data_IF_834046706185
#
_entry.id   IF_834046706185
#
_cell.length_a   1.000
_cell.length_b   1.000
_cell.length_c   1.000
_cell.angle_alpha   90.00
_cell.angle_beta   90.00
_cell.angle_gamma   90.00
#
_symmetry.space_group_name_H-M   'P 1'
#
loop_
_entity.id
_entity.type
_entity.pdbx_description
1 polymer ?
#
# COMPACT_ATOMS: atom_id res chain seq x y z
N UNK A 1 -18.04 30.87 48.06
CA UNK A 1 -19.15 30.56 47.19
C UNK A 1 -18.76 31.24 45.89
N UNK A 2 -17.34 30.87 45.75
CA UNK A 2 -16.19 31.71 44.57
C UNK A 2 -15.46 30.54 44.01
N UNK A 3 -14.79 29.34 45.02
CA UNK A 3 -14.23 28.72 44.60
C UNK A 3 -14.75 27.64 43.31
N UNK A 4 -16.00 27.41 43.18
CA UNK A 4 -17.14 26.05 42.71
C UNK A 4 -16.70 26.70 41.34
N UNK A 5 -16.80 28.59 41.34
CA UNK A 5 -17.02 29.07 39.83
C UNK A 5 -15.47 28.67 39.17
N UNK A 6 -14.51 28.75 39.86
CA UNK A 6 -13.06 29.41 39.09
C UNK A 6 -12.64 27.40 38.69
N UNK A 7 -12.86 26.60 39.59
CA UNK A 7 -12.79 25.41 39.31
C UNK A 7 -13.34 24.58 38.38
N UNK A 8 -14.66 25.18 37.94
CA UNK A 8 -15.80 24.84 36.88
C UNK A 8 -14.67 25.39 35.86
N UNK A 9 -14.27 26.62 35.77
CA UNK A 9 -13.92 27.49 34.76
C UNK A 9 -12.71 26.96 34.26
N UNK A 10 -11.52 25.96 34.73
CA UNK A 10 -10.50 26.24 34.39
C UNK A 10 -10.73 24.31 34.12
N UNK A 11 -11.64 23.90 34.57
CA UNK A 11 -12.16 22.64 34.04
C UNK A 11 -12.64 22.60 32.54
N UNK A 12 -13.53 23.53 32.32
CA UNK A 12 -14.18 24.19 31.03
C UNK A 12 -12.79 24.69 30.24
N UNK A 13 -12.15 25.21 30.00
CA UNK A 13 -10.69 25.51 29.56
C UNK A 13 -10.14 24.57 29.40
N UNK A 14 -9.52 23.77 30.11
CA UNK A 14 -8.85 22.20 29.97
C UNK A 14 -9.70 21.36 28.75
N UNK A 15 -11.05 21.25 28.97
CA UNK A 15 -11.78 20.54 28.12
C UNK A 15 -11.80 21.32 26.52
N UNK A 16 -11.60 22.90 26.45
CA UNK A 16 -11.70 23.45 24.98
C UNK A 16 -10.43 22.97 24.61
N UNK A 17 -9.41 23.45 25.20
CA UNK A 17 -8.17 22.85 24.70
C UNK A 17 -7.60 21.55 24.40
N UNK A 18 -8.38 20.78 25.31
CA UNK A 18 -8.15 19.21 24.89
C UNK A 18 -9.30 19.19 23.37
N UNK A 19 -10.21 19.39 22.96
CA UNK A 19 -10.87 19.52 21.86
C UNK A 19 -10.31 20.04 20.65
N UNK A 20 -9.78 20.83 20.96
CA UNK A 20 -9.14 21.41 19.94
C UNK A 20 -7.50 20.82 19.62
N UNK A 21 -7.04 20.60 20.73
CA UNK A 21 -5.59 19.46 20.23
C UNK A 21 -6.20 18.29 19.82
N UNK A 22 -7.60 17.60 20.20
CA UNK A 22 -7.95 16.46 19.43
C UNK A 22 -8.60 16.23 18.31
N UNK A 23 -9.10 17.86 17.68
CA UNK A 23 -9.70 18.21 16.12
C UNK A 23 -8.39 18.02 15.23
N UNK A 24 -6.90 18.82 15.77
CA UNK A 24 -5.93 18.96 14.98
C UNK A 24 -5.22 17.52 14.56
N UNK A 25 -5.24 16.98 15.71
CA UNK A 25 -4.93 15.14 15.46
C UNK A 25 -5.53 14.57 15.07
N UNK A 26 -6.79 14.62 14.78
CA UNK A 26 -7.79 14.36 13.51
C UNK A 26 -7.77 14.82 12.44
N UNK A 27 -7.84 16.24 12.21
CA UNK A 27 -7.62 16.74 10.98
C UNK A 27 -6.23 15.71 10.03
N UNK A 28 -4.69 16.41 10.50
CA UNK A 28 -3.59 15.52 10.24
C UNK A 28 -4.26 13.90 9.91
N UNK A 29 -4.33 13.36 10.86
CA UNK A 29 -4.89 11.90 10.72
C UNK A 29 -5.45 11.82 9.42
N UNK A 30 -6.38 12.14 9.20
CA UNK A 30 -7.68 12.33 8.19
C UNK A 30 -7.13 12.76 6.48
N UNK A 31 -6.50 13.72 6.87
CA UNK A 31 -5.36 14.02 5.35
C UNK A 31 -4.04 13.31 5.06
N UNK A 32 -3.54 12.35 6.02
CA UNK A 32 -2.22 11.46 5.88
C UNK A 32 -3.07 10.40 5.32
N UNK A 33 -3.97 9.64 6.06
CA UNK A 33 -5.34 8.83 5.11
C UNK A 33 -4.99 8.64 4.00
N UNK A 34 -6.47 9.83 3.36
CA UNK A 34 -6.49 10.51 2.23
C UNK A 34 -5.01 9.96 1.61
N UNK A 35 -3.88 11.02 1.34
CA UNK A 35 -2.84 11.04 0.99
C UNK A 35 -2.37 9.58 0.98
N UNK A 36 -2.65 8.78 1.38
CA UNK A 36 -2.25 7.12 1.79
C UNK A 36 -2.48 6.66 0.59
N UNK A 37 -4.43 6.89 0.59
CA UNK A 37 -5.10 6.51 -0.26
C UNK A 37 -4.78 6.37 -2.03
N UNK A 38 -4.48 7.60 -2.13
CA UNK A 38 -4.12 8.30 -3.74
C UNK A 38 -3.19 7.44 -3.98
N UNK A 39 -1.83 7.72 -3.15
CA UNK A 39 -0.41 7.04 -3.14
C UNK A 39 -1.04 5.10 -3.56
N UNK A 40 -1.80 4.84 -2.96
CA UNK A 40 -2.22 3.31 -2.66
C UNK A 40 -2.73 2.83 -4.35
N UNK A 41 -3.17 3.69 -4.72
CA UNK A 41 -4.04 3.86 -6.45
C UNK A 41 -3.25 3.71 -7.31
N UNK A 42 -2.42 4.73 -6.99
CA UNK A 42 -0.94 4.93 -8.19
C UNK A 42 -0.35 4.03 -7.87
N UNK A 43 -0.06 3.53 -6.71
CA UNK A 43 1.08 1.98 -6.64
C UNK A 43 0.27 0.96 -7.21
N UNK A 44 -0.94 0.52 -7.34
CA UNK A 44 -1.72 -0.85 -7.70
C UNK A 44 -1.56 -0.12 -8.98
N UNK A 45 -2.06 0.25 -9.83
CA UNK A 45 -1.82 0.61 -10.90
C UNK A 45 -0.54 0.49 -11.91
N UNK A 46 0.38 0.68 -11.36
CA UNK A 46 1.67 0.69 -11.53
C UNK A 46 2.60 -0.79 -11.29
N UNK A 47 1.95 -1.48 -10.10
CA UNK A 47 2.04 -3.14 -10.03
C UNK A 47 1.39 -3.64 -11.18
N UNK A 48 0.47 -3.49 -11.32
CA UNK A 48 -0.61 -4.06 -12.73
C UNK A 48 0.01 -3.62 -14.01
N UNK A 49 0.57 -2.79 -13.90
CA UNK A 49 1.15 -2.27 -15.52
C UNK A 49 2.92 -3.12 -15.41
N UNK A 50 3.72 -3.06 -14.66
CA UNK A 50 4.71 -3.67 -14.39
C UNK A 50 4.28 -5.52 -14.48
N UNK A 51 3.65 -5.82 -13.91
CA UNK A 51 2.90 -7.57 -14.49
C UNK A 51 2.36 -7.70 -15.56
N UNK A 52 1.82 -6.60 -16.22
CA UNK A 52 1.56 -7.03 -18.34
C UNK A 52 2.77 -6.64 -18.83
N UNK A 53 3.29 -6.06 -18.75
CA UNK A 53 4.72 -5.56 -19.19
C UNK A 53 5.79 -6.65 -19.09
N UNK A 54 5.49 -7.53 -18.05
CA UNK A 54 6.97 -8.11 -18.01
C UNK A 54 7.12 -9.34 -19.04
N UNK A 55 8.93 -9.22 -19.66
CA UNK A 55 9.14 -9.97 -20.62
C UNK A 55 9.21 -11.67 -20.73
N UNK A 56 9.34 -11.83 -19.32
CA UNK A 56 9.94 -13.01 -19.50
C UNK A 56 8.67 -13.75 -19.11
N UNK A 57 7.19 -13.41 -18.37
CA UNK A 57 5.80 -14.30 -18.09
C UNK A 57 5.28 -14.35 -19.68
N UNK A 58 4.75 -15.48 -19.36
CA UNK A 58 3.18 -15.47 -20.36
C UNK A 58 2.43 -14.96 -20.38
N UNK A 59 1.37 -14.89 -21.91
CA UNK A 59 0.57 -14.06 -20.97
C UNK A 59 -0.49 -14.63 -20.42
N UNK A 60 -0.95 -15.83 -20.72
CA UNK A 60 -2.05 -16.85 -20.23
C UNK A 60 -1.16 -16.92 -18.38
N UNK A 61 -0.05 -16.69 -18.33
CA UNK A 61 0.48 -16.51 -16.33
C UNK A 61 0.13 -15.18 -15.95
N UNK A 62 0.54 -13.93 -17.05
CA UNK A 62 0.55 -12.37 -16.66
C UNK A 62 -0.83 -12.76 -16.29
N UNK A 63 -2.44 -12.67 -16.80
CA UNK A 63 -3.55 -13.06 -16.89
C UNK A 63 -4.21 -13.43 -15.39
N UNK A 64 -3.53 -14.64 -15.48
CA UNK A 64 -3.78 -15.40 -13.61
C UNK A 64 -3.16 -14.25 -12.48
N UNK A 65 -2.07 -13.90 -12.54
CA UNK A 65 -1.11 -13.16 -11.29
C UNK A 65 -2.59 -11.93 -11.37
N UNK A 66 -2.50 -11.32 -12.26
CA UNK A 66 -3.10 -9.95 -12.12
C UNK A 66 -4.66 -10.16 -11.91
N UNK A 67 -5.50 -11.64 -12.05
CA UNK A 67 -6.93 -11.84 -11.84
C UNK A 67 -6.61 -11.91 -10.21
N UNK A 68 -5.84 -13.07 -9.64
CA UNK A 68 -5.88 -12.91 -7.97
C UNK A 68 -5.04 -11.54 -7.47
N UNK A 69 -4.92 -11.38 -8.13
CA UNK A 69 -4.39 -9.58 -7.49
C UNK A 69 -5.67 -8.93 -7.05
N UNK A 70 -6.24 -8.82 -8.49
CA UNK A 70 -7.47 -7.99 -8.59
C UNK A 70 -8.82 -8.11 -7.51
N UNK A 71 -8.82 -9.74 -7.37
CA UNK A 71 -9.70 -10.34 -6.66
C UNK A 71 -9.43 -10.21 -5.00
N UNK A 72 -7.90 -10.30 -5.20
CA UNK A 72 -7.96 -9.81 -3.09
C UNK A 72 -7.94 -8.26 -2.27
N UNK A 73 -8.58 -8.81 -1.40
CA UNK A 73 -9.11 -7.26 -0.71
C UNK A 73 -7.92 -7.40 0.42
N UNK A 74 -7.15 -7.52 0.99
CA UNK A 74 -5.81 -7.97 1.42
C UNK A 74 -4.61 -7.71 0.98
N UNK A 75 -4.17 -6.75 1.89
CA UNK A 75 -2.66 -5.75 0.96
C UNK A 75 -1.73 -6.62 1.40
N UNK A 76 -1.48 -7.45 2.27
CA UNK A 76 -0.58 -8.33 2.61
C UNK A 76 -0.67 -9.09 1.62
N UNK A 77 -1.88 -10.16 1.55
CA UNK A 77 -1.64 -10.91 0.33
C UNK A 77 -1.89 -10.70 -0.96
N UNK A 78 -1.82 -8.86 -1.33
CA UNK A 78 -1.61 -8.74 -2.75
C UNK A 78 -0.09 -8.44 -2.80
N UNK A 79 0.35 -7.97 -1.64
CA UNK A 79 2.00 -8.19 -1.97
C UNK A 79 2.49 -9.12 -1.86
N UNK A 80 2.23 -9.98 -1.81
CA UNK A 80 2.59 -11.55 -1.76
C UNK A 80 2.31 -12.48 -2.86
N UNK A 81 1.02 -11.91 -3.76
CA UNK A 81 0.72 -12.02 -4.87
C UNK A 81 2.11 -11.45 -5.76
N UNK A 82 2.37 -10.23 -5.62
CA UNK A 82 3.70 -9.50 -6.63
C UNK A 82 4.67 -10.27 -6.38
N UNK A 83 5.10 -10.37 -5.02
CA UNK A 83 6.27 -10.96 -5.03
C UNK A 83 6.97 -12.41 -5.71
N UNK A 84 5.52 -13.17 -5.34
CA UNK A 84 5.43 -14.79 -6.34
C UNK A 84 5.41 -14.61 -7.56
N UNK A 85 4.51 -13.48 -8.51
CA UNK A 85 5.22 -13.22 -9.44
C UNK A 85 6.79 -12.78 -9.92
N UNK A 86 7.26 -11.62 -9.57
CA UNK A 86 8.34 -11.44 -9.88
C UNK A 86 9.51 -12.40 -9.58
N UNK A 87 9.52 -12.95 -8.59
CA UNK A 87 10.36 -14.31 -8.31
C UNK A 87 10.43 -15.23 -9.58
N UNK A 88 9.39 -15.69 -9.59
CA UNK A 88 9.19 -16.73 -10.90
C UNK A 88 9.52 -15.99 -12.28
N UNK A 89 9.59 -14.76 -12.17
CA UNK A 89 9.74 -14.01 -13.62
C UNK A 89 11.13 -13.71 -13.58
N UNK A 90 11.98 -13.81 -12.49
CA UNK A 90 13.42 -14.01 -12.30
C UNK A 90 13.99 -14.85 -12.42
N UNK A 91 13.30 -16.44 -11.89
CA UNK A 91 13.63 -17.59 -12.26
C UNK A 91 13.39 -17.91 -13.61
N UNK A 92 12.65 -17.34 -14.33
CA UNK A 92 12.52 -17.71 -15.74
C UNK A 92 13.58 -16.70 -16.49
N UNK A 93 13.98 -15.94 -16.10
CA UNK A 93 15.20 -14.77 -16.66
C UNK A 93 16.21 -15.65 -16.61
N UNK A 94 16.27 -15.91 -15.66
CA UNK A 94 18.10 -16.99 -15.22
C UNK A 94 17.75 -18.08 -16.30
N UNK A 95 16.96 -18.88 -16.09
CA UNK A 95 16.68 -19.80 -17.58
C UNK A 95 17.18 -19.63 -18.80
N UNK A 96 16.98 -18.44 -19.46
CA UNK A 96 16.95 -17.84 -20.62
C UNK A 96 18.39 -17.76 -20.73
N UNK A 97 19.04 -16.82 -19.63
CA UNK A 97 20.52 -16.53 -19.50
C UNK A 97 21.25 -17.90 -19.72
N UNK A 98 20.94 -19.01 -18.85
CA UNK A 98 22.12 -20.06 -19.08
C UNK A 98 21.89 -20.98 -20.42
N UNK A 99 20.62 -20.58 -20.78
CA UNK A 99 20.66 -21.62 -22.28
C UNK A 99 20.96 -20.60 -23.41
N UNK A 100 21.11 -19.79 -23.61
CA UNK A 100 21.92 -18.86 -23.91
C UNK A 100 23.52 -19.24 -24.02
N UNK A 101 23.77 -19.05 -22.86
CA UNK A 101 25.24 -19.06 -22.65
C UNK A 101 25.81 -20.51 -22.69
N UNK A 102 24.90 -21.43 -22.92
CA UNK A 102 25.17 -22.91 -22.95
C UNK A 102 25.18 -23.33 -24.88
N UNK A 103 24.78 -22.29 -25.26
CA UNK A 103 24.52 -22.33 -27.06
C UNK A 103 26.08 -21.45 -27.50
N UNK A 104 26.51 -20.66 -26.98
CA UNK A 104 28.20 -20.30 -27.13
C UNK A 104 28.94 -21.25 -27.15
N UNK A 105 29.05 -22.47 -27.22
CA UNK A 105 30.25 -23.62 -26.40
C UNK A 105 30.17 -24.66 -27.35
#
# INVERSE_FOLDING_TARGET
>A
MISDNSLSVHLLLSFIIGLILWSIGLAINLKLFHELKEKRKILNIETINEMKNNKYMSPGRKERYITDYNATKDELEKIMIYAKFMLEAEERENEIKDDNSNLDI
#
